data_IF_561028407116
#
_entry.id   IF_561028407116
#
_cell.length_a   1.000
_cell.length_b   1.000
_cell.length_c   1.000
_cell.angle_alpha   90.00
_cell.angle_beta   90.00
_cell.angle_gamma   90.00
#
_symmetry.space_group_name_H-M   'P 1'
#
loop_
_entity.id
_entity.type
_entity.pdbx_description
1 polymer ?
#
# COMPACT_ATOMS: atom_id res chain seq x y z
N UNK A 1 8.21 -2.92 17.34
CA UNK A 1 9.70 -3.26 16.36
C UNK A 1 10.91 -3.49 17.28
N UNK A 2 10.80 -3.46 18.01
CA UNK A 2 12.26 -3.89 18.97
C UNK A 2 13.24 -4.35 18.39
N UNK A 3 12.83 -5.82 17.68
CA UNK A 3 14.25 -6.07 17.47
C UNK A 3 14.70 -5.59 16.12
N UNK A 4 14.27 -4.59 15.49
CA UNK A 4 14.17 -3.41 14.03
C UNK A 4 15.18 -3.15 14.96
N UNK A 5 14.96 -2.30 15.92
CA UNK A 5 15.60 -1.05 16.25
C UNK A 5 17.11 -1.47 17.13
N UNK A 6 17.71 -3.15 17.42
CA UNK A 6 18.34 -3.17 17.43
C UNK A 6 19.51 -4.28 16.25
N UNK A 7 18.54 -3.96 15.22
CA UNK A 7 19.04 -4.79 14.36
C UNK A 7 20.52 -3.80 13.37
N UNK A 8 21.70 -4.61 13.14
CA UNK A 8 22.65 -3.88 12.38
C UNK A 8 22.53 -2.95 11.08
N UNK A 9 20.99 -3.89 10.70
CA UNK A 9 20.76 -3.25 9.61
C UNK A 9 19.81 -2.08 9.56
N UNK A 10 20.10 -1.17 9.21
CA UNK A 10 19.20 0.09 9.55
C UNK A 10 18.19 0.39 8.42
N UNK A 11 16.53 -0.41 8.72
CA UNK A 11 15.89 0.30 7.59
C UNK A 11 14.80 0.63 7.73
N UNK A 12 14.93 1.82 9.23
CA UNK A 12 13.53 2.16 9.78
C UNK A 12 14.42 3.59 9.50
N UNK A 13 13.40 4.50 9.11
CA UNK A 13 13.97 6.18 9.28
C UNK A 13 12.89 6.61 10.21
N UNK A 14 13.44 7.35 11.02
CA UNK A 14 12.51 8.44 11.47
C UNK A 14 12.28 9.92 10.78
N UNK A 15 11.83 10.20 9.53
CA UNK A 15 11.31 11.62 9.17
C UNK A 15 10.30 11.74 9.58
N UNK A 16 10.05 13.20 9.52
CA UNK A 16 8.47 13.75 9.47
C UNK A 16 7.34 13.53 8.55
N UNK A 17 6.38 13.37 9.02
CA UNK A 17 5.16 13.18 8.18
C UNK A 17 4.27 13.61 8.38
N UNK A 18 3.39 14.20 7.64
CA UNK A 18 2.08 15.53 7.70
C UNK A 18 0.91 14.99 6.56
N UNK A 19 -0.20 15.36 7.21
CA UNK A 19 -1.55 15.58 6.60
C UNK A 19 -1.36 17.29 6.01
N UNK A 20 -1.20 17.65 4.94
CA UNK A 20 -1.40 19.28 4.72
C UNK A 20 -2.95 19.37 4.08
N UNK A 21 -3.33 20.17 4.70
CA UNK A 21 -4.47 21.12 4.46
C UNK A 21 -3.93 22.04 4.05
N UNK A 22 -4.90 22.70 2.22
CA UNK A 22 -4.87 24.18 1.49
C UNK A 22 -5.99 24.69 1.62
N UNK A 23 -6.25 25.98 1.63
CA UNK A 23 -6.96 26.68 2.11
C UNK A 23 -7.90 26.73 3.65
N UNK A 24 -9.32 27.00 3.60
CA UNK A 24 -9.29 27.82 4.97
C UNK A 24 -10.45 26.28 5.22
N UNK A 25 -10.95 25.84 4.31
CA UNK A 25 -12.34 24.68 4.45
C UNK A 25 -11.15 23.10 4.87
N UNK A 26 -10.29 23.32 4.27
CA UNK A 26 -9.58 21.73 4.69
C UNK A 26 -8.63 22.22 5.77
N UNK A 27 -8.42 23.33 5.97
CA UNK A 27 -7.51 23.75 7.09
C UNK A 27 -8.79 23.64 9.27
N UNK A 28 -9.88 23.80 8.49
CA UNK A 28 -10.74 24.26 9.98
C UNK A 28 -11.27 22.34 9.91
N UNK A 29 -11.14 21.61 8.49
CA UNK A 29 -11.05 20.09 8.65
C UNK A 29 -10.48 19.75 9.67
N UNK A 30 -9.22 20.26 8.83
CA UNK A 30 -7.89 19.49 10.00
C UNK A 30 -7.63 19.57 11.13
N UNK A 31 -7.77 21.33 12.05
CA UNK A 31 -8.20 21.03 13.24
C UNK A 31 -8.99 20.23 13.63
N UNK A 32 -10.32 20.29 13.78
CA UNK A 32 -11.36 19.03 14.16
C UNK A 32 -10.82 18.00 14.07
N UNK A 33 -9.92 17.56 13.01
CA UNK A 33 -9.47 16.20 13.26
C UNK A 33 -8.26 15.88 13.92
N UNK A 34 -7.57 17.12 14.05
CA UNK A 34 -6.56 16.95 15.63
C UNK A 34 -7.20 16.72 17.03
N UNK A 35 -8.20 17.69 16.79
CA UNK A 35 -8.70 17.47 18.28
C UNK A 35 -9.44 16.03 18.74
N UNK A 36 -9.78 15.61 17.37
CA UNK A 36 -10.37 14.19 17.36
C UNK A 36 -9.31 12.92 17.86
N UNK A 37 -8.42 13.25 17.51
CA UNK A 37 -7.07 12.37 17.54
C UNK A 37 -5.83 12.12 18.20
N UNK A 38 -5.56 13.69 18.62
CA UNK A 38 -4.58 14.34 19.85
C UNK A 38 -4.84 13.32 21.40
N UNK A 39 -5.77 12.86 21.51
CA UNK A 39 -6.22 11.82 22.87
C UNK A 39 -5.28 10.68 22.63
N UNK A 40 -6.13 9.99 21.07
CA UNK A 40 -5.95 8.77 20.87
C UNK A 40 -4.10 8.63 20.33
N UNK A 41 -3.74 9.51 20.06
CA UNK A 41 -2.51 9.45 19.71
C UNK A 41 -1.57 10.57 20.09
N UNK A 42 -0.88 10.66 21.57
CA UNK A 42 -0.32 12.23 21.88
C UNK A 42 0.97 12.67 21.32
N UNK A 43 1.76 12.02 20.41
CA UNK A 43 2.82 12.11 19.64
C UNK A 43 2.55 12.85 18.13
N UNK A 44 0.94 13.02 18.30
CA UNK A 44 0.42 13.69 16.83
C UNK A 44 0.47 15.02 17.21
N UNK A 45 0.80 16.64 16.24
CA UNK A 45 1.22 17.66 16.55
C UNK A 45 0.33 17.94 15.75
N UNK A 46 -0.23 19.01 15.96
CA UNK A 46 -0.46 20.19 14.83
C UNK A 46 0.46 21.14 14.51
N UNK A 47 0.62 21.59 13.05
CA UNK A 47 1.55 22.68 12.47
C UNK A 47 0.77 23.64 11.90
N UNK A 48 0.83 25.05 12.19
CA UNK A 48 0.38 26.43 11.70
C UNK A 48 1.76 26.41 10.45
N UNK A 49 1.63 27.67 9.60
CA UNK A 49 2.21 27.74 8.58
C UNK A 49 4.02 27.64 8.81
N UNK A 50 4.03 28.60 9.50
CA UNK A 50 5.50 29.05 10.26
C UNK A 50 6.03 27.31 10.58
N UNK A 51 5.41 26.47 11.14
CA UNK A 51 5.90 25.31 11.55
C UNK A 51 6.38 24.88 9.96
N UNK A 52 5.07 24.53 9.18
CA UNK A 52 5.51 23.98 7.96
C UNK A 52 6.71 24.60 7.71
N UNK A 53 6.81 26.12 7.47
CA UNK A 53 7.91 26.66 6.55
C UNK A 53 9.09 26.26 6.87
N UNK A 54 9.29 25.94 8.46
CA UNK A 54 10.40 25.62 9.18
C UNK A 54 10.96 24.21 9.00
N UNK A 55 9.88 23.34 8.79
CA UNK A 55 10.28 21.91 8.46
C UNK A 55 10.17 21.23 7.24
N UNK A 56 9.60 22.10 6.30
CA UNK A 56 9.12 22.03 4.88
C UNK A 56 8.84 23.26 4.08
N UNK A 57 10.20 23.93 4.21
CA UNK A 57 10.08 24.79 3.23
C UNK A 57 9.62 25.29 2.18
N UNK A 58 10.08 24.30 1.06
CA UNK A 58 9.28 24.63 -0.05
C UNK A 58 7.15 23.77 -0.37
N UNK A 59 6.61 23.77 0.70
CA UNK A 59 5.05 23.66 0.64
C UNK A 59 4.56 24.84 0.91
N UNK A 60 5.89 25.60 1.63
CA UNK A 60 5.08 27.22 1.93
C UNK A 60 5.28 28.16 0.99
N UNK A 61 6.55 27.80 -0.07
CA UNK A 61 7.07 29.09 -1.04
C UNK A 61 5.91 28.35 -2.06
N UNK A 62 5.30 29.57 -2.81
CA UNK A 62 5.01 29.79 -3.88
C UNK A 62 5.77 29.82 -5.02
N UNK A 63 5.05 29.53 -6.10
CA UNK A 63 5.09 28.97 -7.20
C UNK A 63 6.72 29.70 -8.37
N UNK A 64 6.89 31.05 -7.75
CA UNK A 64 7.84 31.39 -8.16
C UNK A 64 9.32 31.69 -6.91
N UNK A 65 8.94 30.74 -6.00
CA UNK A 65 9.53 30.52 -4.87
C UNK A 65 10.66 31.88 -3.73
N UNK A 66 9.96 32.92 -4.20
CA UNK A 66 9.96 34.17 -3.77
C UNK A 66 9.42 34.75 -2.50
N UNK A 67 8.23 34.56 -2.56
CA UNK A 67 7.12 34.42 -1.36
C UNK A 67 6.76 33.32 -0.83
N UNK A 68 6.04 33.10 0.11
CA UNK A 68 5.25 32.41 0.77
C UNK A 68 3.84 32.03 -0.07
N UNK A 69 3.06 31.52 -0.28
CA UNK A 69 1.77 31.00 -0.92
C UNK A 69 1.05 31.77 -0.09
N UNK A 70 0.14 32.11 -0.71
CA UNK A 70 -1.06 33.31 -0.21
C UNK A 70 -1.98 32.00 0.53
N UNK A 71 -2.31 31.10 0.19
CA UNK A 71 -3.72 30.35 0.70
C UNK A 71 -2.93 30.11 2.23
N UNK A 72 -4.19 29.70 3.29
CA UNK A 72 -3.88 29.43 4.83
C UNK A 72 -3.76 28.07 4.59
N UNK A 73 -2.49 27.11 5.27
CA UNK A 73 -2.04 26.22 4.86
C UNK A 73 -2.03 25.88 6.78
N UNK A 74 -2.39 24.75 6.90
CA UNK A 74 -2.04 23.85 8.07
C UNK A 74 -1.94 22.04 7.69
N UNK A 75 -1.06 21.47 9.07
CA UNK A 75 -1.13 20.19 8.90
C UNK A 75 -0.87 19.54 10.25
N UNK A 76 -1.43 18.47 10.32
CA UNK A 76 -1.20 17.59 11.67
C UNK A 76 -0.19 16.40 11.15
N UNK A 77 0.56 15.91 11.70
CA UNK A 77 1.34 15.08 11.75
C UNK A 77 2.83 15.02 12.61
N UNK A 78 3.90 14.16 12.77
CA UNK A 78 4.67 14.07 13.36
C UNK A 78 5.78 14.47 13.37
N UNK A 79 6.76 15.19 14.13
CA UNK A 79 8.14 15.80 13.89
C UNK A 79 9.23 14.26 13.94
N UNK A 80 10.43 14.56 12.81
CA UNK A 80 11.32 13.50 12.74
C UNK A 80 12.15 13.55 13.99
N UNK A 81 12.64 12.23 14.30
CA UNK A 81 13.01 11.82 15.75
C UNK A 81 12.33 11.27 16.67
N UNK A 82 10.76 11.50 16.75
CA UNK A 82 9.72 11.00 17.44
C UNK A 82 9.15 9.57 17.25
N UNK A 83 8.97 9.32 16.18
CA UNK A 83 8.70 7.79 15.55
C UNK A 83 9.07 7.36 13.94
N UNK A 84 9.53 6.46 13.89
CA UNK A 84 9.70 5.75 12.78
C UNK A 84 8.52 5.65 11.90
N UNK A 85 8.60 6.50 10.68
CA UNK A 85 7.52 6.69 9.70
C UNK A 85 7.96 6.51 7.94
N UNK A 86 9.20 6.20 8.13
CA UNK A 86 9.69 5.35 6.47
C UNK A 86 10.22 4.18 7.13
N UNK A 87 10.12 3.12 6.20
CA UNK A 87 10.81 1.70 6.06
C UNK A 87 10.87 1.27 4.56
N UNK A 88 12.42 0.61 4.42
CA UNK A 88 12.84 0.00 3.81
C UNK A 88 12.28 -1.19 3.81
N UNK A 89 11.00 -1.65 2.98
CA UNK A 89 10.41 -3.20 3.37
C UNK A 89 10.95 -4.17 3.00
N UNK A 90 11.97 -3.93 1.74
CA UNK A 90 12.30 -4.62 1.38
C UNK A 90 13.72 -5.61 1.88
N UNK A 91 14.90 -4.24 2.98
CA UNK A 91 15.84 -5.20 3.66
C UNK A 91 14.80 -5.58 4.98
N UNK A 92 13.79 -5.01 5.39
CA UNK A 92 12.81 -5.64 5.86
C UNK A 92 12.58 -7.01 6.05
N UNK A 93 12.06 -7.19 4.80
CA UNK A 93 11.83 -8.64 4.45
C UNK A 93 12.65 -9.81 4.53
N UNK A 94 14.27 -8.99 4.04
CA UNK A 94 15.58 -9.71 4.17
C UNK A 94 15.60 -10.21 4.95
N UNK A 95 15.70 -8.85 6.36
CA UNK A 95 16.13 -9.29 7.72
C UNK A 95 15.20 -10.31 8.77
N UNK A 96 13.88 -10.52 8.01
CA UNK A 96 12.97 -11.48 8.86
C UNK A 96 13.25 -13.00 8.54
N UNK A 97 13.55 -12.85 7.24
CA UNK A 97 13.98 -14.01 6.56
C UNK A 97 15.64 -14.68 7.16
N UNK A 98 16.25 -14.07 7.24
CA UNK A 98 17.71 -14.24 7.97
C UNK A 98 17.67 -14.41 9.47
N UNK A 99 17.06 -13.86 10.23
CA UNK A 99 16.58 -14.40 11.46
C UNK A 99 15.53 -15.46 11.22
N UNK A 100 14.56 -15.72 10.48
CA UNK A 100 13.96 -16.86 10.75
C UNK A 100 15.24 -17.98 10.34
N UNK A 101 15.83 -17.78 9.33
CA UNK A 101 17.16 -19.17 9.08
C UNK A 101 17.96 -19.19 10.32
N UNK A 102 18.44 -18.17 11.06
CA UNK A 102 19.10 -18.36 12.30
C UNK A 102 18.40 -19.10 13.28
N UNK A 103 16.89 -19.10 13.53
CA UNK A 103 16.35 -19.60 14.68
C UNK A 103 15.73 -20.88 14.01
N UNK A 104 15.90 -21.41 13.19
CA UNK A 104 15.65 -22.93 12.29
C UNK A 104 15.88 -23.15 11.08
N UNK A 105 17.35 -23.71 11.14
CA UNK A 105 17.90 -24.05 9.89
C UNK A 105 17.40 -24.76 9.21
N UNK A 106 16.02 -25.14 9.18
CA UNK A 106 15.27 -25.94 8.31
C UNK A 106 14.64 -24.72 7.39
N UNK A 107 14.63 -23.82 7.81
CA UNK A 107 14.04 -22.78 7.53
C UNK A 107 14.88 -22.47 5.69
N UNK A 108 14.30 -22.40 4.55
CA UNK A 108 14.95 -22.39 3.39
C UNK A 108 14.22 -21.38 2.67
N UNK A 109 14.32 -20.76 1.90
CA UNK A 109 13.75 -19.85 0.37
C UNK A 109 13.87 -20.46 -0.92
N UNK A 110 12.90 -20.63 -1.41
CA UNK A 110 12.84 -21.03 -3.04
C UNK A 110 12.64 -19.74 -4.25
N UNK A 111 13.53 -19.12 -4.56
CA UNK A 111 13.26 -18.15 -5.56
C UNK A 111 13.11 -18.73 -7.14
N UNK A 112 12.58 -18.02 -7.99
CA UNK A 112 12.26 -18.85 -9.25
C UNK A 112 10.74 -20.00 -9.15
N UNK A 113 10.10 -19.92 -8.04
CA UNK A 113 9.60 -21.02 -8.26
C UNK A 113 7.84 -20.63 -8.05
N UNK A 114 7.51 -20.45 -9.15
CA UNK A 114 5.56 -19.76 -9.35
C UNK A 114 4.84 -20.51 -9.27
N UNK A 115 4.09 -20.59 -8.45
CA UNK A 115 3.11 -21.84 -7.80
C UNK A 115 1.91 -21.42 -8.62
N UNK A 116 1.59 -22.43 -9.02
CA UNK A 116 0.36 -22.33 -10.75
C UNK A 116 -0.95 -22.82 -9.83
N UNK A 117 -0.77 -23.65 -9.16
CA UNK A 117 -1.51 -24.67 -8.35
C UNK A 117 -1.58 -25.16 -7.23
N UNK A 118 -2.91 -25.27 -6.31
CA UNK A 118 -2.71 -25.42 -5.19
C UNK A 118 -3.60 -26.59 -4.62
N UNK A 119 -3.51 -27.96 -4.43
CA UNK A 119 -4.55 -28.65 -4.31
C UNK A 119 -4.65 -29.07 -2.78
N UNK A 120 -5.83 -29.33 -2.27
CA UNK A 120 -5.76 -30.52 -0.54
C UNK A 120 -5.99 -31.84 -1.02
N UNK A 121 -4.93 -32.66 -0.72
CA UNK A 121 -5.30 -33.93 -0.34
C UNK A 121 -4.75 -34.36 0.67
N UNK A 122 -5.91 -35.50 1.15
CA UNK A 122 -5.97 -35.51 2.43
C UNK A 122 -5.69 -34.62 3.99
N UNK A 123 -4.79 -34.60 4.41
CA UNK A 123 -4.11 -33.67 5.67
C UNK A 123 -2.76 -32.31 4.75
N UNK A 124 -2.78 -33.00 3.42
CA UNK A 124 -1.50 -32.05 3.00
C UNK A 124 -1.96 -31.63 1.55
N UNK A 125 -1.16 -29.98 1.83
CA UNK A 125 -1.28 -29.46 0.41
C UNK A 125 -0.46 -29.55 -0.19
N UNK A 126 -0.80 -29.86 -1.45
CA UNK A 126 -0.13 -30.08 -2.68
C UNK A 126 0.11 -28.81 -4.02
N UNK A 127 1.13 -28.20 -3.65
CA UNK A 127 1.80 -26.98 -4.67
C UNK A 127 2.88 -27.36 -5.51
N UNK A 128 1.35 -26.84 -6.93
CA UNK A 128 2.64 -26.99 -8.13
C UNK A 128 3.07 -25.90 -8.71
N UNK A 129 3.99 -25.69 -9.10
CA UNK A 129 5.34 -24.62 -10.01
C UNK A 129 5.14 -24.84 -11.37
N UNK A 130 5.60 -23.40 -11.99
CA UNK A 130 5.13 -23.56 -13.65
C UNK A 130 6.66 -24.19 -14.34
N UNK A 131 7.62 -24.68 -13.36
CA UNK A 131 8.32 -25.40 -14.00
C UNK A 131 8.52 -27.09 -13.21
N UNK A 132 7.30 -27.52 -13.15
CA UNK A 132 7.29 -28.80 -12.64
C UNK A 132 7.81 -29.40 -11.53
N UNK A 133 8.09 -28.52 -10.42
CA UNK A 133 8.17 -29.18 -9.30
C UNK A 133 6.64 -29.20 -8.26
N UNK A 134 7.12 -29.88 -7.79
CA UNK A 134 6.16 -30.22 -6.45
C UNK A 134 6.15 -29.89 -4.94
N UNK A 135 5.86 -29.35 -4.06
CA UNK A 135 5.49 -29.08 -2.79
C UNK A 135 4.41 -29.62 -2.17
N UNK A 136 5.17 -30.16 -0.78
CA UNK A 136 4.50 -30.59 0.06
C UNK A 136 4.24 -29.61 1.15
N UNK A 137 3.25 -29.56 1.71
CA UNK A 137 3.01 -28.90 2.94
C UNK A 137 1.76 -29.03 3.97
N UNK A 138 1.78 -29.20 5.00
CA UNK A 138 0.89 -29.01 6.07
C UNK A 138 -0.39 -28.24 6.54
N UNK A 139 0.46 -26.79 5.99
CA UNK A 139 0.14 -25.67 5.94
C UNK A 139 0.76 -25.01 5.14
N UNK A 140 -0.82 -24.06 4.80
CA UNK A 140 -0.15 -22.74 3.34
C UNK A 140 -0.55 -21.59 3.97
N UNK A 141 0.81 -20.52 3.82
CA UNK A 141 -0.37 -19.04 3.68
C UNK A 141 0.23 -18.43 2.21
N UNK A 142 -0.33 -17.50 2.06
CA UNK A 142 -0.38 -17.13 0.33
C UNK A 142 -0.64 -15.83 0.49
N UNK A 143 0.42 -15.34 -0.05
CA UNK A 143 0.65 -13.72 0.58
C UNK A 143 1.03 -13.13 -1.00
N UNK A 144 0.30 -13.29 -1.98
CA UNK A 144 0.92 -13.33 -3.79
C UNK A 144 0.21 -11.94 -4.39
N UNK A 145 -0.69 -10.98 -3.47
CA UNK A 145 -1.17 -9.67 -3.79
C UNK A 145 -2.76 -10.06 -4.30
N UNK A 146 -2.88 -9.68 -5.19
CA UNK A 146 -3.78 -10.01 -6.70
C UNK A 146 -3.70 -11.56 -6.90
N UNK A 147 -3.11 -12.16 -6.77
CA UNK A 147 -3.11 -13.91 -7.40
C UNK A 147 -3.27 -14.26 -6.08
N UNK A 148 -3.17 -13.99 -4.94
CA UNK A 148 -3.94 -14.76 -3.86
C UNK A 148 -5.65 -15.28 -4.27
N UNK A 149 -5.79 -14.20 -4.51
CA UNK A 149 -7.99 -14.47 -4.82
C UNK A 149 -7.82 -15.28 -6.35
N UNK A 150 -6.99 -15.20 -6.80
CA UNK A 150 -6.42 -16.28 -8.36
C UNK A 150 -6.53 -17.41 -8.14
N UNK A 151 -5.92 -17.61 -7.40
CA UNK A 151 -5.07 -18.92 -6.57
C UNK A 151 -6.62 -19.67 -5.53
N UNK A 152 -6.91 -18.75 -4.85
CA UNK A 152 -7.89 -19.44 -3.76
C UNK A 152 -9.07 -19.75 -4.80
N UNK A 153 -9.60 -18.94 -6.07
CA UNK A 153 -10.52 -19.21 -6.83
C UNK A 153 -10.54 -20.96 -7.55
N UNK A 154 -9.12 -21.00 -7.90
CA UNK A 154 -8.81 -22.74 -8.61
C UNK A 154 -8.83 -23.54 -7.37
N UNK A 155 -9.02 -23.35 -6.35
CA UNK A 155 -9.62 -24.24 -5.13
C UNK A 155 -11.19 -24.05 -5.14
N UNK A 156 -11.58 -23.10 -5.76
CA UNK A 156 -12.87 -22.98 -5.64
C UNK A 156 -13.66 -22.49 -4.20
N UNK A 157 -12.36 -21.95 -3.46
CA UNK A 157 -12.22 -20.92 -2.39
C UNK A 157 -13.35 -19.58 -2.37
N UNK A 158 -13.41 -18.36 -1.70
CA UNK A 158 -13.50 -17.08 -1.70
C UNK A 158 -14.79 -16.56 -2.82
N UNK A 159 -15.63 -17.30 -3.57
CA UNK A 159 -16.23 -17.49 -4.69
C UNK A 159 -17.22 -16.30 -4.22
N UNK A 160 -17.46 -15.76 -2.83
CA UNK A 160 -18.34 -14.75 -2.71
C UNK A 160 -17.37 -13.53 -3.06
N UNK A 161 -16.00 -13.52 -3.48
CA UNK A 161 -15.06 -12.44 -3.40
C UNK A 161 -14.64 -12.62 -5.07
N UNK A 162 -14.87 -10.92 -5.06
CA UNK A 162 -14.05 -10.65 -6.78
C UNK A 162 -13.00 -9.24 -6.48
N UNK A 163 -12.54 -9.19 -7.38
CA UNK A 163 -11.37 -7.88 -7.52
C UNK A 163 -11.10 -7.26 -8.39
N UNK A 164 -11.38 -5.31 -8.03
CA UNK A 164 -10.47 -4.57 -9.16
C UNK A 164 -9.54 -4.26 -8.52
N UNK A 165 -7.95 -4.82 -9.92
CA UNK A 165 -6.77 -4.04 -9.94
C UNK A 165 -6.91 -3.01 -9.74
N UNK A 166 -6.18 -2.33 -8.83
CA UNK A 166 -5.91 -1.23 -8.85
C UNK A 166 -4.33 0.04 -8.58
N UNK A 167 -3.34 0.08 -9.88
CA UNK A 167 -2.32 0.23 -9.94
C UNK A 167 -2.16 1.52 -9.61
N UNK A 168 -1.40 1.20 -8.71
CA UNK A 168 -0.16 2.98 -8.64
C UNK A 168 1.43 3.37 -9.48
N UNK A 169 1.52 4.34 -9.84
CA UNK A 169 2.40 4.88 -10.39
C UNK A 169 2.68 6.23 -9.64
N UNK A 170 4.36 6.48 -10.18
CA UNK A 170 4.73 7.79 -9.49
C UNK A 170 5.91 8.35 -9.58
N UNK A 171 5.78 9.56 -9.48
CA UNK A 171 7.03 10.20 -10.49
C UNK A 171 7.61 10.96 -9.52
N UNK A 172 9.22 10.63 -9.66
CA UNK A 172 10.77 11.04 -9.33
C UNK A 172 10.96 12.32 -9.86
N UNK A 173 11.38 13.49 -9.13
CA UNK A 173 12.14 14.35 -9.24
C UNK A 173 13.81 14.02 -9.32
N UNK A 174 14.66 14.82 -9.93
CA UNK A 174 16.42 14.72 -9.57
C UNK A 174 16.87 15.51 -8.10
N UNK A 175 16.00 15.63 -7.50
CA UNK A 175 16.94 16.44 -6.38
C UNK A 175 15.40 16.17 -5.28
N UNK A 176 16.02 16.40 -4.12
CA UNK A 176 15.65 16.56 -2.70
C UNK A 176 14.60 17.54 -2.65
N UNK A 177 13.01 17.50 -2.93
CA UNK A 177 12.52 18.67 -2.68
C UNK A 177 11.93 18.76 -0.81
N UNK A 178 11.11 17.78 -0.46
CA UNK A 178 10.69 17.53 0.47
C UNK A 178 11.67 16.25 1.59
N UNK A 179 12.00 17.16 3.02
CA UNK A 179 12.48 16.28 3.80
C UNK A 179 11.90 15.02 4.51
N UNK A 180 10.48 15.18 4.51
CA UNK A 180 9.45 13.74 4.79
C UNK A 180 8.28 13.70 3.81
N UNK A 181 7.60 12.94 4.75
CA UNK A 181 6.35 12.72 4.02
C UNK A 181 5.39 13.91 4.18
N UNK A 182 4.66 13.76 2.97
CA UNK A 182 3.93 15.39 2.89
C UNK A 182 2.39 14.61 2.25
N UNK A 183 1.49 14.55 2.81
CA UNK A 183 0.00 13.41 2.43
C UNK A 183 -1.09 14.83 1.99
N UNK A 184 -1.87 15.34 0.96
CA UNK A 184 -2.68 15.26 0.99
C UNK A 184 -4.17 15.11 1.76
N UNK A 185 -4.68 15.84 2.09
CA UNK A 185 -6.24 15.64 2.64
C UNK A 185 -6.63 14.72 1.53
N UNK A 186 -6.93 13.47 2.44
CA UNK A 186 -7.99 11.96 1.61
C UNK A 186 -9.47 12.83 1.71
N UNK A 187 -10.05 12.96 0.07
CA UNK A 187 -11.04 12.58 0.07
C UNK A 187 -12.02 11.97 0.31
N UNK A 188 -13.23 11.73 1.39
CA UNK A 188 -13.70 10.24 1.90
C UNK A 188 -14.68 9.82 0.91
N UNK A 189 -14.80 10.15 0.01
CA UNK A 189 -16.06 9.71 -1.86
C UNK A 189 -14.67 8.67 -2.12
N UNK A 190 -13.08 8.68 -2.37
CA UNK A 190 -12.61 8.17 -3.09
C UNK A 190 -11.94 7.18 -2.08
N UNK A 191 -12.04 5.91 -2.77
CA UNK A 191 -11.54 4.64 -2.34
C UNK A 191 -10.42 4.54 -2.40
N UNK A 192 -9.27 5.46 -2.96
CA UNK A 192 -7.82 5.65 -3.14
C UNK A 192 -7.22 6.72 -2.53
N UNK A 193 -5.78 5.64 -2.10
CA UNK A 193 -4.69 6.76 -1.50
C UNK A 193 -4.44 8.46 -1.97
N UNK A 194 -4.60 9.32 -0.74
CA UNK A 194 -4.71 10.27 -1.61
C UNK A 194 -2.60 10.95 -1.83
N UNK A 195 -2.62 11.91 -2.99
CA UNK A 195 -1.65 12.35 -3.64
C UNK A 195 -0.46 12.50 -2.44
N UNK A 196 0.37 12.02 -2.02
CA UNK A 196 1.34 12.95 -1.19
C UNK A 196 3.31 12.59 -1.74
N UNK A 197 3.62 13.21 -1.50
CA UNK A 197 5.23 13.92 -1.89
C UNK A 197 6.30 13.17 -0.23
N UNK A 198 6.97 12.16 -0.69
CA UNK A 198 8.11 11.84 -0.03
C UNK A 198 9.24 11.95 -0.50
N UNK A 199 10.82 11.83 0.48
CA UNK A 199 11.85 11.35 0.01
C UNK A 199 12.40 9.27 -0.14
N UNK A 200 12.34 9.13 -1.30
CA UNK A 200 12.55 7.68 -1.69
C UNK A 200 13.82 7.33 -1.25
N UNK A 201 13.93 6.35 -0.74
CA UNK A 201 15.07 5.27 0.27
C UNK A 201 15.88 4.88 -0.98
N UNK A 202 15.24 4.32 -1.78
CA UNK A 202 15.75 3.64 -3.29
C UNK A 202 16.58 4.34 -4.36
N UNK A 203 15.82 5.79 -4.09
CA UNK A 203 16.21 6.66 -5.18
C UNK A 203 17.45 8.25 -4.43
N UNK A 204 18.04 7.78 -3.91
CA UNK A 204 18.82 8.72 -3.01
C UNK A 204 18.33 9.88 -2.55
N UNK A 205 17.52 9.79 -1.89
CA UNK A 205 16.61 10.82 -1.18
C UNK A 205 16.22 11.59 -1.73
N UNK A 206 15.37 11.18 -3.36
CA UNK A 206 15.35 12.30 -4.35
C UNK A 206 13.74 12.57 -4.25
N UNK A 207 12.57 13.09 -4.55
CA UNK A 207 11.21 13.09 -4.02
C UNK A 207 10.77 12.30 -5.18
N UNK A 208 9.56 12.02 -4.88
CA UNK A 208 8.57 11.04 -4.94
C UNK A 208 7.23 11.57 -4.95
N UNK A 209 6.54 11.61 -6.01
CA UNK A 209 5.19 12.29 -5.75
C UNK A 209 4.27 10.74 -6.77
N UNK A 210 2.91 10.97 -5.67
CA UNK A 210 2.42 9.68 -6.39
C UNK A 210 1.35 9.26 -4.85
N UNK A 211 0.86 7.78 -4.75
CA UNK A 211 0.47 7.13 -6.34
C UNK A 211 -1.00 7.89 -6.75
N UNK A 212 -0.20 7.40 -8.15
CA UNK A 212 -1.91 7.67 -9.08
C UNK A 212 -2.66 6.30 -8.93
N UNK A 213 -3.98 6.28 -9.29
CA UNK A 213 -4.94 5.54 -9.07
C UNK A 213 -5.38 4.87 -10.61
N UNK A 214 -5.15 3.73 -11.25
CA UNK A 214 -5.44 3.11 -12.60
C UNK A 214 -6.16 2.04 -11.88
N UNK A 215 -7.23 1.27 -12.89
CA UNK A 215 -7.86 0.11 -12.89
C UNK A 215 -7.49 -0.50 -13.78
N UNK A 216 -6.79 -1.19 -13.77
CA UNK A 216 -6.36 -1.96 -15.01
C UNK A 216 -6.79 -3.50 -14.84
N UNK A 217 -6.73 -4.01 -16.28
CA UNK A 217 -7.39 -5.40 -16.38
C UNK A 217 -6.30 -6.86 -16.25
N UNK A 218 -5.46 -6.28 -14.96
CA UNK A 218 -4.34 -7.04 -14.87
C UNK A 218 -3.93 -7.14 -13.12
N UNK A 219 -3.22 -8.55 -12.92
CA UNK A 219 -2.70 -8.43 -11.38
C UNK A 219 -1.32 -8.05 -11.08
N UNK A 220 -0.78 -7.70 -12.35
CA UNK A 220 0.75 -7.07 -12.18
C UNK A 220 0.72 -5.72 -13.15
N UNK A 221 1.35 -5.04 -12.49
CA UNK A 221 1.65 -3.43 -12.66
C UNK A 221 2.70 -3.75 -14.52
N UNK A 222 3.94 -4.37 -13.94
CA UNK A 222 4.74 -4.25 -15.37
C UNK A 222 5.60 -5.68 -16.33
N UNK A 223 4.73 -6.86 -16.21
CA UNK A 223 4.33 -8.02 -16.47
C UNK A 223 3.76 -8.14 -17.73
N UNK A 224 4.04 -6.88 -19.19
CA UNK A 224 3.44 -6.72 -19.64
C UNK A 224 1.42 -7.41 -19.92
N UNK A 225 1.35 -8.31 -20.58
CA UNK A 225 -0.29 -8.93 -20.81
C UNK A 225 -0.22 -10.59 -20.39
N UNK A 226 0.25 -10.54 -19.75
CA UNK A 226 0.49 -11.93 -18.77
C UNK A 226 -0.39 -12.08 -17.95
N UNK A 227 -0.39 -11.75 -17.03
CA UNK A 227 -1.70 -11.90 -16.14
C UNK A 227 -3.47 -11.26 -16.49
N UNK A 228 -3.45 -11.04 -18.04
CA UNK A 228 -4.87 -10.73 -18.25
C UNK A 228 -5.52 -11.78 -18.06
N UNK A 229 -5.16 -12.88 -18.36
CA UNK A 229 -6.31 -14.08 -18.33
C UNK A 229 -6.50 -14.67 -17.03
N UNK A 230 -5.77 -14.38 -16.19
CA UNK A 230 -5.88 -14.45 -14.47
C UNK A 230 -6.29 -13.77 -14.18
N UNK A 231 -6.80 -12.43 -14.39
CA UNK A 231 -7.60 -11.28 -13.93
C UNK A 231 -9.15 -12.06 -14.50
N UNK A 232 -9.46 -11.78 -15.48
CA UNK A 232 -10.61 -12.98 -15.69
C UNK A 232 -10.96 -13.73 -15.02
N UNK A 233 -9.91 -14.72 -14.62
CA UNK A 233 -10.81 -15.44 -13.44
C UNK A 233 -10.76 -15.51 -12.59
N UNK A 234 -9.56 -14.42 -11.90
CA UNK A 234 -9.83 -13.78 -10.60
C UNK A 234 -11.23 -12.84 -10.53
N UNK A 235 -11.83 -12.46 -11.48
CA UNK A 235 -12.50 -11.16 -11.30
C UNK A 235 -14.07 -11.79 -11.26
N UNK A 236 -13.92 -13.14 -11.62
CA UNK A 236 -15.29 -14.23 -12.05
C UNK A 236 -16.66 -13.73 -12.51
N UNK A 237 -16.68 -12.89 -13.00
CA UNK A 237 -17.97 -11.66 -13.99
C UNK A 237 -18.98 -12.20 -13.88
N UNK A 238 -19.86 -11.70 -12.94
CA UNK A 238 -21.59 -12.06 -12.29
C UNK A 238 -22.47 -10.85 -12.19
N UNK A 239 -23.82 -11.03 -12.30
CA UNK A 239 -24.33 -9.48 -12.26
C UNK A 239 -24.32 -8.61 -10.82
N UNK A 240 -23.03 -9.40 -10.00
CA UNK A 240 -22.78 -8.58 -8.95
C UNK A 240 -22.29 -7.85 -8.88
N UNK A 241 -21.21 -8.19 -9.48
CA UNK A 241 -19.61 -7.84 -10.12
C UNK A 241 -20.21 -6.24 -10.79
N UNK A 242 -20.86 -6.98 -11.97
CA UNK A 242 -21.32 -5.66 -12.99
C UNK A 242 -22.39 -4.57 -11.95
N UNK A 243 -23.16 -5.24 -11.20
CA UNK A 243 -23.72 -4.14 -10.25
C UNK A 243 -22.63 -3.54 -9.70
N UNK A 244 -21.73 -3.94 -8.99
CA UNK A 244 -21.12 -2.65 -8.05
C UNK A 244 -20.00 -2.08 -9.28
N UNK A 245 -19.45 -2.47 -9.67
CA UNK A 245 -18.89 -1.71 -11.03
C UNK A 245 -19.79 -0.65 -11.63
N UNK A 246 -20.88 -0.89 -12.13
CA UNK A 246 -22.35 0.07 -12.63
C UNK A 246 -22.13 1.25 -11.46
N UNK A 247 -22.36 0.82 -10.10
CA UNK A 247 -22.77 2.61 -9.12
C UNK A 247 -21.40 2.58 -9.06
N UNK A 248 -19.71 2.08 -9.18
CA UNK A 248 -18.73 2.55 -8.96
C UNK A 248 -18.70 3.69 -9.80
N UNK A 249 -18.86 3.50 -11.53
CA UNK A 249 -19.30 4.69 -12.50
C UNK A 249 -20.18 5.39 -12.43
N UNK A 250 -21.40 4.93 -11.91
CA UNK A 250 -22.50 5.87 -11.85
C UNK A 250 -21.94 7.17 -10.82
N UNK A 251 -21.11 7.03 -9.89
CA UNK A 251 -20.95 8.50 -9.02
C UNK A 251 -19.56 9.20 -10.11
N UNK A 252 -20.38 10.16 -10.36
CA UNK A 252 -19.52 11.22 -11.22
C UNK A 252 -18.23 11.67 -10.48
N UNK A 253 -17.72 11.51 -9.24
CA UNK A 253 -16.53 12.03 -8.72
C UNK A 253 -15.71 10.64 -8.68
N UNK A 254 -16.28 9.36 -8.72
CA UNK A 254 -15.08 8.15 -8.68
C UNK A 254 -14.95 7.96 -10.46
N UNK A 255 -15.79 7.84 -10.90
CA UNK A 255 -15.65 8.40 -12.52
C UNK A 255 -14.71 9.07 -13.25
N UNK A 256 -15.21 10.50 -12.61
CA UNK A 256 -13.94 11.63 -13.22
C UNK A 256 -12.57 11.20 -12.86
N UNK A 257 -12.69 10.81 -11.39
CA UNK A 257 -11.16 10.53 -10.41
C UNK A 257 -10.63 9.67 -11.62
N UNK A 258 -11.05 8.41 -12.39
CA UNK A 258 -10.71 7.36 -12.55
C UNK A 258 -10.36 8.18 -13.95
N UNK A 259 -11.08 8.41 -14.74
CA UNK A 259 -10.55 9.06 -15.83
C UNK A 259 -9.87 9.75 -15.87
N UNK A 260 -9.35 10.76 -15.11
CA UNK A 260 -8.38 12.10 -14.50
C UNK A 260 -7.32 10.44 -14.69
N UNK A 261 -7.22 10.21 -13.51
CA UNK A 261 -6.19 8.91 -13.79
C UNK A 261 -5.51 8.29 -15.04
N UNK A 262 -6.35 7.79 -15.78
CA UNK A 262 -5.78 7.36 -17.14
C UNK A 262 -5.18 7.70 -17.71
N UNK A 263 -5.51 9.86 -17.70
CA UNK A 263 -5.15 10.64 -18.85
C UNK A 263 -2.92 10.90 -18.13
N UNK A 264 -3.14 10.41 -16.66
CA UNK A 264 -1.59 10.31 -16.47
C UNK A 264 -0.92 9.11 -16.80
N UNK A 265 -1.41 7.92 -17.67
CA UNK A 265 -0.68 7.09 -18.41
C UNK A 265 -0.36 7.49 -20.10
N UNK A 266 -0.97 8.56 -20.82
CA UNK A 266 -0.61 8.99 -22.13
C UNK A 266 0.36 9.88 -21.97
N UNK A 267 1.16 9.04 -23.09
CA UNK A 267 2.51 10.32 -23.47
C UNK A 267 2.20 11.74 -24.02
N UNK A 268 2.89 12.35 -22.91
CA UNK A 268 2.95 14.16 -23.86
C UNK A 268 2.23 14.70 -22.83
N UNK A 269 1.34 14.23 -22.32
CA UNK A 269 0.09 14.88 -21.13
C UNK A 269 0.03 14.64 -19.70
N UNK A 270 0.81 13.06 -19.36
CA UNK A 270 1.12 12.88 -18.61
C UNK A 270 1.43 13.52 -16.81
N UNK A 271 2.48 14.41 -17.21
CA UNK A 271 3.50 14.96 -16.92
C UNK A 271 2.80 16.92 -16.42
N UNK A 272 2.11 16.81 -17.02
CA UNK A 272 1.61 18.49 -16.84
C UNK A 272 0.30 18.51 -15.92
N UNK A 273 -0.22 17.55 -16.53
CA UNK A 273 -1.57 17.13 -15.55
C UNK A 273 -1.10 16.65 -14.43
N UNK A 274 -0.34 15.58 -14.35
CA UNK A 274 -0.09 15.22 -12.88
C UNK A 274 0.41 16.46 -11.88
N UNK A 275 1.63 17.07 -12.19
CA UNK A 275 2.14 18.25 -11.47
C UNK A 275 0.70 19.75 -11.32
N UNK A 276 0.05 19.66 -11.89
CA UNK A 276 -1.38 20.46 -11.38
C UNK A 276 -1.33 19.90 -9.88
N UNK A 277 -1.75 18.67 -9.62
CA UNK A 277 -2.16 18.79 -8.25
C UNK A 277 -1.03 18.28 -7.30
N UNK A 278 0.53 17.80 -7.92
CA UNK A 278 1.44 17.79 -6.90
C UNK A 278 2.07 19.47 -6.80
N UNK A 279 1.43 20.20 -7.33
CA UNK A 279 1.73 21.79 -7.31
C UNK A 279 1.07 22.11 -5.69
N UNK A 280 0.04 21.09 -5.22
CA UNK A 280 -0.91 21.48 -3.78
C UNK A 280 0.09 21.28 -3.12
N UNK A 281 0.84 20.22 -2.90
CA UNK A 281 2.31 20.24 -1.89
C UNK A 281 3.44 21.13 -2.20
N UNK A 282 3.83 21.41 -3.19
CA UNK A 282 4.88 21.64 -3.76
C UNK A 282 4.89 23.04 -5.06
N UNK A 283 4.22 24.40 -4.70
CA UNK A 283 3.62 25.10 -5.56
C UNK A 283 4.49 25.49 -6.57
N UNK A 284 6.08 25.15 -6.71
CA UNK A 284 7.29 25.85 -7.38
C UNK A 284 7.72 24.77 -8.53
N UNK A 285 6.70 23.27 -8.59
CA UNK A 285 6.99 21.82 -9.16
C UNK A 285 6.90 22.32 -10.45
N UNK A 286 7.67 21.68 -11.49
CA UNK A 286 7.66 22.35 -13.37
C UNK A 286 7.24 20.38 -13.61
N UNK A 287 6.75 20.66 -14.91
CA UNK A 287 6.54 19.29 -15.25
C UNK A 287 8.20 18.88 -15.71
N UNK A 288 9.19 19.51 -16.19
CA UNK A 288 10.58 19.29 -16.31
C UNK A 288 11.40 18.79 -15.15
N UNK A 289 10.87 18.90 -13.98
CA UNK A 289 11.19 18.65 -12.77
C UNK A 289 11.01 17.20 -12.65
N UNK A 290 9.81 16.13 -13.07
CA UNK A 290 9.37 15.05 -12.71
C UNK A 290 9.93 14.31 -14.08
N UNK A 291 10.06 12.68 -13.39
CA UNK A 291 9.82 11.51 -14.62
C UNK A 291 9.51 10.13 -14.48
N UNK A 292 8.59 9.59 -15.28
CA UNK A 292 7.77 8.68 -14.61
C UNK A 292 8.78 7.25 -13.89
N UNK A 293 8.15 6.91 -12.75
CA UNK A 293 9.01 6.50 -11.92
C UNK A 293 9.19 5.00 -12.37
N UNK A 294 9.26 4.05 -13.42
CA UNK A 294 9.38 2.18 -13.27
C UNK A 294 9.44 1.79 -12.61
N UNK A 295 8.82 0.84 -12.34
CA UNK A 295 9.04 -0.42 -11.28
C UNK A 295 9.06 0.36 -9.92
N UNK A 296 8.61 1.54 -9.73
CA UNK A 296 8.49 2.11 -8.37
C UNK A 296 6.53 2.16 -7.82
N UNK A 297 5.82 1.32 -8.66
CA UNK A 297 4.48 1.39 -8.95
C UNK A 297 3.92 -0.18 -8.44
N UNK A 298 2.94 -0.32 -7.86
CA UNK A 298 2.45 -1.77 -7.75
C UNK A 298 0.88 -1.63 -7.93
N UNK A 299 0.35 -3.18 -7.84
CA UNK A 299 -1.08 -3.55 -8.08
C UNK A 299 -1.74 -3.48 -6.51
N UNK A 300 -3.20 -3.53 -6.14
CA UNK A 300 -3.42 -3.40 -5.20
C UNK A 300 -5.03 -3.84 -4.98
N UNK A 301 -4.74 -5.12 -4.97
CA UNK A 301 -6.17 -5.93 -5.31
C UNK A 301 -7.17 -5.24 -4.21
N UNK A 302 -8.27 -4.53 -4.76
CA UNK A 302 -9.21 -4.11 -3.76
C UNK A 302 -10.42 -5.04 -4.50
N UNK A 303 -10.55 -5.55 -3.38
CA UNK A 303 -11.78 -6.72 -3.17
C UNK A 303 -13.08 -6.27 -3.25
N UNK A 304 -13.90 -6.70 -4.04
CA UNK A 304 -14.97 -6.78 -3.84
C UNK A 304 -16.12 -7.71 -3.13
N UNK A 305 -16.95 -7.44 -2.14
CA UNK A 305 -17.35 -8.42 -1.26
C UNK A 305 -18.65 -8.89 -2.28
N UNK A 306 -19.14 -9.73 -2.53
CA UNK A 306 -20.52 -10.26 -3.72
C UNK A 306 -21.61 -10.22 -2.93
N UNK A 307 -21.45 -10.67 -1.57
CA UNK A 307 -22.75 -11.41 -0.49
C UNK A 307 -23.18 -9.74 -0.09
N UNK A 308 -22.09 -8.98 -0.13
CA UNK A 308 -22.83 -7.27 0.40
C UNK A 308 -23.15 -6.26 -1.07
N UNK A 309 -22.67 -7.03 -1.75
CA UNK A 309 -22.93 -6.11 -2.90
C UNK A 309 -21.86 -4.59 -3.41
N UNK A 310 -20.50 -4.94 -2.52
CA UNK A 310 -19.84 -3.22 -2.28
C UNK A 310 -18.77 -3.77 -2.76
N UNK A 311 -17.47 -2.73 -2.92
CA UNK A 311 -16.25 -2.49 -2.33
C UNK A 311 -15.80 -2.77 -1.31
N UNK A 312 -15.10 -3.18 -0.93
CA UNK A 312 -14.13 -3.61 0.67
C UNK A 312 -12.45 -2.47 0.75
N UNK A 313 -13.08 -1.84 1.46
CA UNK A 313 -11.99 -0.58 1.89
C UNK A 313 -11.22 -1.49 3.18
N UNK A 314 -9.60 -2.03 2.58
CA UNK A 314 -8.73 -2.09 3.68
C UNK A 314 -9.07 -4.06 3.31
N UNK A 315 -8.62 -4.86 4.32
CA UNK A 315 -7.85 -5.94 4.50
C UNK A 315 -9.49 -7.21 4.05
N UNK A 316 -9.19 -7.93 2.98
CA UNK A 316 -9.63 -9.18 3.05
C UNK A 316 -8.74 -10.38 3.33
N UNK A 317 -9.05 -11.40 4.01
CA UNK A 317 -8.59 -13.01 3.96
C UNK A 317 -9.24 -13.68 3.39
N UNK A 318 -9.38 -14.93 2.91
CA UNK A 318 -9.84 -16.48 2.76
C UNK A 318 -9.38 -17.59 3.56
N UNK A 319 -10.13 -17.91 4.73
CA UNK A 319 -9.90 -19.03 5.41
C UNK A 319 -10.83 -20.23 5.86
N UNK A 320 -11.48 -20.48 4.96
CA UNK A 320 -13.00 -21.16 4.41
C UNK A 320 -12.53 -22.57 4.73
N UNK A 321 -11.32 -23.38 4.46
CA UNK A 321 -10.31 -24.46 4.48
C UNK A 321 -9.12 -24.35 5.67
N UNK A 322 -9.47 -25.32 6.43
CA UNK A 322 -8.18 -25.06 8.16
C UNK A 322 -7.23 -25.84 6.86
N UNK A 323 -5.81 -24.93 7.35
CA UNK A 323 -4.74 -25.07 6.75
C UNK A 323 -4.42 -24.05 6.15
N UNK A 324 -4.79 -23.50 5.77
CA UNK A 324 -4.57 -22.85 4.46
C UNK A 324 -5.22 -21.03 4.63
N UNK A 325 -4.52 -20.12 4.16
CA UNK A 325 -5.12 -18.94 3.91
C UNK A 325 -4.60 -18.02 2.72
N UNK A 326 -4.98 -17.14 2.64
CA UNK A 326 -5.23 -16.17 1.12
C UNK A 326 -5.60 -14.81 1.67
N UNK A 327 -4.51 -14.02 1.60
CA UNK A 327 -4.23 -12.77 2.00
C UNK A 327 -4.27 -11.88 0.83
N UNK A 328 -5.29 -11.01 0.99
CA UNK A 328 -5.44 -9.73 0.00
C UNK A 328 -5.44 -8.58 0.99
N UNK A 329 -4.28 -7.58 1.11
CA UNK A 329 -4.20 -6.59 1.78
C UNK A 329 -4.03 -5.60 1.01
N UNK A 330 -4.79 -4.70 0.62
CA UNK A 330 -4.39 -3.61 -0.71
C UNK A 330 -3.53 -2.43 -0.22
N UNK A 331 -3.82 -2.14 0.97
CA UNK A 331 -3.47 -0.79 1.84
C UNK A 331 -3.95 -0.27 3.06
N UNK A 332 -3.90 -0.36 4.49
CA UNK A 332 -2.61 -0.26 4.56
C UNK A 332 -0.88 -1.67 4.42
N UNK A 333 -1.27 -2.28 3.86
CA UNK A 333 -1.08 -3.70 3.85
C UNK A 333 0.39 -3.84 4.29
N UNK A 334 1.55 -2.68 4.38
CA UNK A 334 3.04 -3.04 5.07
C UNK A 334 3.35 -2.29 6.43
N UNK A 335 2.15 -0.95 6.75
CA UNK A 335 2.05 -1.29 7.94
C UNK A 335 1.43 -1.65 8.93
N UNK A 336 0.56 -2.86 8.15
CA UNK A 336 0.02 -4.09 8.88
C UNK A 336 0.74 -5.09 8.97
N UNK A 337 1.94 -5.39 8.26
CA UNK A 337 2.29 -7.01 8.18
C UNK A 337 2.62 -7.69 9.48
N UNK A 338 2.84 -7.06 10.59
CA UNK A 338 2.99 -7.68 11.79
C UNK A 338 2.04 -8.18 12.44
N UNK A 339 0.60 -7.34 12.59
CA UNK A 339 -0.99 -7.95 13.02
C UNK A 339 -1.27 -9.00 12.00
N UNK A 340 -0.93 -8.74 10.86
CA UNK A 340 -2.12 -10.22 10.11
C UNK A 340 -1.03 -11.27 9.74
N UNK A 341 0.42 -11.07 10.68
CA UNK A 341 1.37 -11.99 10.83
C UNK A 341 1.04 -12.94 11.72
N UNK A 342 0.88 -12.06 13.29
CA UNK A 342 0.60 -13.02 14.04
C UNK A 342 -0.99 -13.39 14.23
N UNK A 343 -1.73 -12.96 13.37
CA UNK A 343 -3.62 -13.53 13.00
C UNK A 343 -2.96 -14.63 12.34
N UNK A 344 -2.38 -14.89 11.55
CA UNK A 344 -2.39 -15.74 9.92
C UNK A 344 -0.83 -16.77 11.05
N UNK A 345 -0.42 -16.77 12.12
CA UNK A 345 0.48 -17.48 12.64
C UNK A 345 0.03 -18.25 13.93
N UNK A 346 -1.19 -17.60 14.69
CA UNK A 346 -2.11 -17.92 15.52
C UNK A 346 -2.65 -19.16 14.78
N UNK A 347 -3.65 -19.25 13.95
CA UNK A 347 -4.94 -19.60 13.14
C UNK A 347 -3.77 -21.05 12.42
N UNK A 348 -2.51 -20.95 12.13
CA UNK A 348 -1.65 -21.76 11.41
C UNK A 348 -1.42 -22.85 13.02
N UNK A 349 -0.88 -22.46 13.79
CA UNK A 349 -0.61 -22.63 15.18
C UNK A 349 -1.50 -23.73 15.65
N UNK A 350 -2.94 -23.38 15.88
CA UNK A 350 -4.51 -23.54 15.82
C UNK A 350 -4.51 -25.11 15.14
N UNK A 351 -3.83 -24.91 13.66
CA UNK A 351 -4.44 -25.82 12.85
C UNK A 351 -3.43 -27.32 13.41
N UNK A 352 -2.28 -26.71 13.28
CA UNK A 352 -1.34 -27.46 13.46
C UNK A 352 -1.08 -28.00 15.14
N UNK A 353 -2.35 -28.16 15.54
CA UNK A 353 -2.23 -28.55 16.99
C UNK A 353 -0.67 -27.77 17.90
N UNK A 354 -0.30 -26.79 17.70
CA UNK A 354 0.59 -26.36 18.12
C UNK A 354 0.57 -25.19 18.83
N UNK A 355 0.87 -24.51 19.66
CA UNK A 355 0.90 -22.98 20.78
C UNK A 355 1.76 -22.37 20.74
N UNK A 356 0.95 -20.93 19.95
CA UNK A 356 1.97 -19.82 19.70
C UNK A 356 1.92 -19.51 20.66
N UNK A 357 3.39 -18.92 21.14
CA UNK A 357 4.07 -17.83 21.83
C UNK A 357 3.92 -16.55 21.84
N UNK A 358 3.01 -15.86 22.63
CA UNK A 358 2.88 -14.74 22.87
C UNK A 358 3.95 -13.63 23.43
N UNK A 359 4.26 -14.04 24.34
CA UNK A 359 5.48 -13.41 24.87
C UNK A 359 6.49 -12.88 23.89
N UNK A 360 6.50 -14.10 23.55
CA UNK A 360 7.91 -14.17 22.49
C UNK A 360 8.00 -13.27 20.98
N UNK A 361 6.51 -12.88 20.63
CA UNK A 361 6.50 -12.29 19.68
C UNK A 361 6.70 -11.16 19.94
N UNK A 362 5.81 -10.30 20.88
CA UNK A 362 5.51 -8.98 21.79
C UNK A 362 7.39 -8.77 22.13
N UNK A 363 7.93 -9.68 22.66
CA UNK A 363 9.40 -9.00 23.03
C UNK A 363 10.04 -9.22 21.71
N UNK A 364 9.84 -9.41 20.92
CA UNK A 364 10.78 -9.70 19.64
C UNK A 364 10.42 -9.12 18.45
N UNK A 365 9.47 -8.83 18.37
CA UNK A 365 8.37 -8.29 16.68
C UNK A 365 8.07 -6.72 17.27
N UNK A 366 7.20 -6.55 18.61
CA UNK A 366 6.68 -5.54 18.55
C UNK A 366 7.37 -4.81 19.50
#
# INVERSE_FOLDING_TARGET
>A
YGLMQNAQNNFMFSHQKMALAVGDIECDYMKKRYEEFKELYPYIKFFDKAKIKQIEPKVVLGEDCNQDRPENICAMGVESGEVFTTVDFGKMSINLIEQAQKQNKNTFVAFNQEIIHIEKKDDIFILKTSNHQEYHAKSVVVNAGAHSLYLAHKMNLGMDKSCWPVAGSFYLTKQKLLNGKVYMVQNPKLPFAALHGDPDLLADMNTRFGPTALVIPKLERYHGLKSVPEFFEALKLDKTVLKVTFNMFKDATIRNYIFYNYLFELPFVDKSLFVKDAKKIVPSLKASDIYYAKGFGGVRPQVIDKTKGELMLGEASITETPGIIFNMTPSPGATSCLGNAERDAKLVCNYLGMEFNEDKFSSELL
#
